data_IF_831514409293
#
_entry.id   IF_831514409293
#
_cell.length_a   1.000
_cell.length_b   1.000
_cell.length_c   1.000
_cell.angle_alpha   90.00
_cell.angle_beta   90.00
_cell.angle_gamma   90.00
#
_symmetry.space_group_name_H-M   'P 1'
#
loop_
_entity.id
_entity.type
_entity.pdbx_description
1 polymer ?
#
# COMPACT_ATOMS: atom_id res chain seq x y z
N UNK A 1 14.91 46.72 -48.86
CA UNK A 1 13.49 46.79 -48.90
C UNK A 1 13.08 46.59 -47.30
N UNK A 2 13.31 47.75 -46.53
CA UNK A 2 12.36 48.38 -46.50
C UNK A 2 11.05 48.16 -46.03
N UNK A 3 10.77 48.40 -44.44
CA UNK A 3 9.81 49.53 -43.89
C UNK A 3 8.65 48.72 -43.76
N UNK A 4 8.35 48.61 -42.36
CA UNK A 4 7.54 49.20 -41.23
C UNK A 4 6.52 49.80 -41.59
N UNK A 5 5.94 50.22 -40.42
CA UNK A 5 4.03 51.13 -39.58
C UNK A 5 3.06 50.03 -39.59
N UNK A 6 2.69 50.37 -38.32
CA UNK A 6 2.63 51.63 -38.11
C UNK A 6 1.82 51.40 -36.69
N UNK A 7 2.06 52.27 -35.76
CA UNK A 7 0.96 52.36 -34.16
C UNK A 7 -0.34 52.93 -34.61
N UNK A 8 -1.08 52.63 -33.87
CA UNK A 8 -2.63 53.41 -33.94
C UNK A 8 -2.74 53.51 -32.68
N UNK A 9 -3.30 54.97 -32.14
CA UNK A 9 -3.24 55.12 -31.24
C UNK A 9 -4.04 55.46 -30.37
N UNK A 10 -4.29 55.99 -29.18
CA UNK A 10 -4.72 56.44 -28.01
C UNK A 10 -6.20 56.43 -27.87
N UNK A 11 -6.70 56.47 -26.33
CA UNK A 11 -7.86 56.87 -25.91
C UNK A 11 -7.46 56.84 -24.07
N UNK A 12 -7.16 57.73 -23.58
CA UNK A 12 -7.38 57.93 -22.15
C UNK A 12 -9.16 58.26 -21.36
N UNK A 13 -9.59 57.41 -20.65
CA UNK A 13 -10.89 57.39 -20.22
C UNK A 13 -10.43 57.06 -18.97
N UNK A 14 -10.32 58.12 -17.78
CA UNK A 14 -10.51 58.12 -16.67
C UNK A 14 -12.48 57.65 -15.99
N UNK A 15 -12.36 56.81 -14.83
CA UNK A 15 -14.12 57.22 -14.52
C UNK A 15 -13.38 56.47 -13.11
N UNK A 16 -13.38 57.46 -11.94
CA UNK A 16 -13.43 56.59 -10.91
C UNK A 16 -14.86 56.14 -10.51
N UNK A 17 -14.94 55.31 -9.67
CA UNK A 17 -15.67 54.93 -8.89
C UNK A 17 -15.29 53.89 -7.82
N UNK A 18 -15.45 54.72 -6.23
CA UNK A 18 -15.71 54.08 -4.83
C UNK A 18 -16.02 52.60 -4.89
N UNK A 19 -14.93 52.14 -3.53
CA UNK A 19 -15.19 50.99 -2.67
C UNK A 19 -16.86 50.98 -2.61
N UNK A 20 -17.41 49.29 -2.37
CA UNK A 20 -18.61 49.35 -1.20
C UNK A 20 -18.04 48.37 -0.02
N UNK A 21 -17.53 48.67 1.16
CA UNK A 21 -17.51 48.11 2.14
C UNK A 21 -19.08 46.90 2.21
N UNK A 22 -18.15 45.62 1.82
CA UNK A 22 -18.98 44.67 2.16
C UNK A 22 -18.76 43.97 3.83
N UNK A 23 -19.22 44.52 4.59
CA UNK A 23 -19.69 43.47 5.53
C UNK A 23 -20.19 42.09 5.25
N UNK A 24 -18.72 41.18 5.57
CA UNK A 24 -19.01 40.15 5.72
C UNK A 24 -19.85 39.85 7.30
N UNK A 25 -21.12 39.31 7.09
CA UNK A 25 -21.87 38.63 8.03
C UNK A 25 -20.84 36.88 7.93
N UNK A 26 -20.46 37.05 9.53
CA UNK A 26 -19.77 35.71 9.86
C UNK A 26 -21.13 34.69 10.24
N UNK A 27 -21.32 33.94 9.23
CA UNK A 27 -22.28 32.45 9.48
C UNK A 27 -21.12 31.80 10.03
N UNK A 28 -21.01 31.01 11.01
CA UNK A 28 -20.72 30.21 11.80
C UNK A 28 -21.40 28.94 10.65
N UNK A 29 -20.41 28.48 9.19
CA UNK A 29 -20.90 26.97 8.54
C UNK A 29 -20.17 25.91 9.40
N UNK A 30 -20.83 24.92 9.97
CA UNK A 30 -20.64 23.99 10.72
C UNK A 30 -19.72 23.14 9.16
N UNK A 31 -18.65 22.51 9.34
CA UNK A 31 -17.96 22.13 8.40
C UNK A 31 -18.51 20.61 9.13
N UNK A 32 -19.45 20.15 8.26
CA UNK A 32 -20.07 18.99 8.34
C UNK A 32 -18.80 18.05 7.95
N UNK A 33 -17.73 17.12 9.36
CA UNK A 33 -17.03 16.44 8.76
C UNK A 33 -17.74 15.59 7.74
N UNK A 34 -17.68 15.37 6.67
CA UNK A 34 -17.49 14.42 6.14
C UNK A 34 -16.60 12.88 6.79
N UNK A 35 -17.01 11.58 6.43
CA UNK A 35 -16.10 10.84 6.61
C UNK A 35 -14.75 10.53 5.99
N UNK A 36 -13.97 11.92 6.43
CA UNK A 36 -12.40 11.81 6.24
C UNK A 36 -11.76 10.92 6.19
N UNK A 37 -11.64 10.17 5.43
CA UNK A 37 -10.18 8.95 5.45
C UNK A 37 -9.22 9.04 6.35
N UNK A 38 -9.09 8.29 7.68
CA UNK A 38 -8.43 8.30 8.40
C UNK A 38 -7.04 7.54 8.12
N UNK A 39 -6.58 7.32 6.91
CA UNK A 39 -5.49 7.40 6.20
C UNK A 39 -4.09 7.47 6.56
N UNK A 40 -3.63 6.81 7.84
CA UNK A 40 -2.82 6.98 8.28
C UNK A 40 -2.82 6.41 9.86
N UNK A 41 -3.87 5.66 10.63
CA UNK A 41 -3.23 5.72 11.84
C UNK A 41 -3.83 3.91 12.50
N UNK A 42 -4.89 3.67 10.78
CA UNK A 42 -5.56 2.80 11.38
C UNK A 42 -4.83 0.88 10.35
N UNK A 43 -4.65 0.47 11.30
CA UNK A 43 -3.64 -0.82 11.13
C UNK A 43 -4.11 -1.37 9.40
N UNK A 44 -3.58 -2.53 9.15
CA UNK A 44 -4.13 -3.68 7.98
C UNK A 44 -5.20 -3.71 8.44
N UNK A 45 -6.28 -3.96 7.28
CA UNK A 45 -7.84 -4.32 7.38
C UNK A 45 -8.07 -5.60 8.31
N UNK A 46 -8.97 -5.63 9.12
CA UNK A 46 -9.07 -6.56 9.94
C UNK A 46 -10.94 -6.63 9.51
N UNK A 47 -10.71 -8.48 10.53
CA UNK A 47 -11.83 -9.08 10.09
C UNK A 47 -13.10 -8.89 10.99
N UNK A 48 -14.59 -8.45 10.62
CA UNK A 48 -14.74 -7.92 11.58
C UNK A 48 -15.41 -8.88 12.97
N UNK A 49 -15.34 -8.28 13.84
CA UNK A 49 -16.15 -8.91 15.27
C UNK A 49 -17.21 -9.98 14.93
N UNK A 50 -17.62 -10.97 15.08
CA UNK A 50 -18.56 -11.84 15.50
C UNK A 50 -19.16 -11.97 13.97
N UNK A 51 -18.32 -11.90 13.00
CA UNK A 51 -19.02 -12.07 11.90
C UNK A 51 -18.29 -13.40 11.28
N UNK A 52 -19.50 -14.52 10.82
CA UNK A 52 -18.65 -16.06 10.41
C UNK A 52 -18.35 -15.69 8.84
N UNK A 53 -17.14 -16.23 8.49
CA UNK A 53 -16.53 -15.81 7.45
C UNK A 53 -17.14 -17.21 6.43
N UNK A 54 -17.55 -16.60 5.33
CA UNK A 54 -18.31 -17.35 4.53
C UNK A 54 -17.21 -17.64 2.81
N UNK A 55 -16.94 -16.58 2.95
CA UNK A 55 -15.43 -16.41 1.91
C UNK A 55 -14.27 -16.15 2.22
N UNK A 56 -13.39 -17.41 2.20
CA UNK A 56 -11.74 -17.21 2.35
C UNK A 56 -11.30 -17.33 0.89
N UNK A 57 -10.22 -16.49 0.47
CA UNK A 57 -9.71 -16.73 -0.50
C UNK A 57 -7.97 -17.27 0.04
N UNK A 58 -7.34 -17.80 -0.45
CA UNK A 58 -5.92 -18.25 0.01
C UNK A 58 -5.28 -18.62 -1.46
N UNK A 59 -3.61 -18.05 -1.75
CA UNK A 59 -2.80 -18.31 -2.62
C UNK A 59 -1.44 -18.39 -1.86
N UNK A 60 -0.41 -19.03 -2.92
CA UNK A 60 1.23 -18.71 -2.97
C UNK A 60 1.76 -18.60 -4.05
N UNK A 61 2.98 -18.35 -3.77
CA UNK A 61 3.74 -18.65 -5.16
C UNK A 61 3.46 -17.20 -6.35
N UNK A 62 3.57 -16.08 -5.22
CA UNK A 62 3.51 -15.08 -5.95
C UNK A 62 4.91 -14.83 -6.40
N UNK A 63 5.03 -14.41 -7.60
CA UNK A 63 6.39 -13.93 -8.08
C UNK A 63 6.24 -12.43 -8.79
N UNK A 64 6.75 -11.62 -7.92
CA UNK A 64 7.07 -9.99 -7.81
C UNK A 64 7.42 -9.65 -9.48
N UNK A 65 8.49 -9.99 -9.56
CA UNK A 65 9.22 -9.82 -10.85
C UNK A 65 8.27 -10.25 -12.22
N UNK A 66 7.27 -11.25 -11.66
CA UNK A 66 6.66 -11.76 -13.27
C UNK A 66 5.37 -10.67 -13.46
N UNK A 67 5.53 -9.55 -14.50
CA UNK A 67 4.28 -8.54 -14.67
C UNK A 67 3.69 -8.45 -15.78
N UNK A 68 2.78 -8.39 -16.28
CA UNK A 68 1.52 -7.96 -14.52
C UNK A 68 1.79 -9.33 -14.50
N UNK A 69 0.51 -9.15 -13.27
CA UNK A 69 0.05 -10.36 -12.07
C UNK A 69 -1.37 -10.11 -12.27
N UNK A 70 -2.04 -10.73 -13.03
CA UNK A 70 -3.84 -10.46 -13.55
C UNK A 70 -4.21 -11.62 -12.26
N UNK A 71 -3.74 -12.19 -11.96
CA UNK A 71 -4.54 -13.16 -10.56
C UNK A 71 -5.42 -12.26 -9.30
N UNK A 72 -4.52 -10.70 -9.30
CA UNK A 72 -5.15 -9.74 -8.56
C UNK A 72 -6.92 -9.52 -9.08
N UNK A 73 -7.02 -9.60 -10.08
CA UNK A 73 -8.19 -9.19 -10.38
C UNK A 73 -9.44 -10.38 -10.32
N UNK A 74 -8.73 -11.53 -10.58
CA UNK A 74 -9.75 -12.74 -10.53
C UNK A 74 -10.04 -12.79 -8.60
N UNK A 75 -9.16 -12.80 -7.79
CA UNK A 75 -8.93 -12.71 -6.44
C UNK A 75 -9.90 -11.43 -5.64
N UNK A 76 -9.69 -10.12 -6.59
CA UNK A 76 -10.95 -8.80 -5.96
C UNK A 76 -12.23 -9.14 -6.35
N UNK A 77 -12.59 -9.49 -7.24
CA UNK A 77 -13.32 -9.49 -8.55
C UNK A 77 -14.32 -10.86 -7.22
N UNK A 78 -13.36 -11.94 -6.93
CA UNK A 78 -14.31 -12.83 -5.86
C UNK A 78 -14.57 -11.94 -4.76
N UNK A 79 -14.29 -10.84 -3.94
CA UNK A 79 -14.67 -10.57 -3.24
C UNK A 79 -14.40 -11.10 -1.74
N UNK A 80 -13.22 -11.60 -1.56
CA UNK A 80 -13.12 -12.18 0.10
C UNK A 80 -13.14 -11.70 1.46
N UNK A 81 -13.71 -12.29 2.23
CA UNK A 81 -14.18 -12.06 3.47
C UNK A 81 -11.93 -11.64 4.31
N UNK A 82 -11.77 -12.71 3.91
CA UNK A 82 -10.51 -12.66 4.53
C UNK A 82 -9.34 -13.39 3.25
N UNK A 83 -8.26 -13.40 3.01
CA UNK A 83 -7.14 -13.46 2.07
C UNK A 83 -6.14 -14.05 3.03
N UNK A 84 -6.10 -15.47 2.39
CA UNK A 84 -4.57 -16.51 3.40
C UNK A 84 -3.81 -16.40 2.40
N UNK A 85 -2.32 -15.81 2.73
CA UNK A 85 -1.09 -15.95 1.92
C UNK A 85 0.12 -17.27 2.34
N UNK A 86 0.09 -18.11 1.38
CA UNK A 86 0.00 -19.31 2.28
C UNK A 86 1.87 -19.86 2.01
N UNK A 87 2.45 -18.63 1.62
CA UNK A 87 4.25 -19.09 1.59
C UNK A 87 4.21 -18.52 -0.05
N UNK A 88 5.78 -18.42 -0.19
CA UNK A 88 6.54 -17.63 -1.50
C UNK A 88 5.89 -16.37 -1.85
N UNK A 89 5.36 -15.35 -0.62
CA UNK A 89 5.23 -14.14 -1.23
C UNK A 89 5.66 -13.36 -1.66
N UNK A 90 6.96 -13.24 -1.54
CA UNK A 90 8.18 -13.05 -2.76
C UNK A 90 9.19 -14.14 -2.99
N UNK A 91 10.15 -13.93 -4.43
CA UNK A 91 11.28 -15.21 -4.51
C UNK A 91 12.17 -14.10 -4.03
N UNK A 92 13.53 -14.54 -3.05
CA UNK A 92 14.23 -13.46 -3.08
C UNK A 92 15.45 -14.40 -2.29
N UNK A 93 15.39 -15.95 -2.37
CA UNK A 93 16.45 -16.80 -2.05
C UNK A 93 17.61 -17.18 -3.05
N UNK A 94 17.47 -16.38 -4.28
CA UNK A 94 19.00 -16.22 -5.08
C UNK A 94 20.26 -16.56 -4.10
N UNK A 95 21.03 -16.83 -4.41
CA UNK A 95 22.08 -16.92 -3.68
C UNK A 95 23.10 -15.80 -4.35
N UNK A 96 24.36 -15.08 -3.78
CA UNK A 96 23.83 -14.96 -2.40
C UNK A 96 23.23 -14.38 -1.87
N UNK A 97 22.51 -14.51 -0.51
CA UNK A 97 21.19 -14.16 -0.37
C UNK A 97 21.72 -13.06 0.52
N UNK A 98 20.85 -12.09 0.65
CA UNK A 98 21.15 -10.60 1.19
C UNK A 98 19.64 -9.94 1.66
N UNK A 99 19.76 -9.37 3.45
CA UNK A 99 18.55 -8.98 4.00
C UNK A 99 17.86 -7.63 2.74
N UNK A 100 18.53 -6.66 2.50
CA UNK A 100 18.58 -5.82 1.34
C UNK A 100 17.42 -6.73 -0.09
N UNK A 101 18.23 -8.14 -0.72
CA UNK A 101 17.48 -8.31 -1.84
C UNK A 101 15.74 -8.62 -1.06
N UNK A 102 15.28 -9.79 -0.21
CA UNK A 102 14.31 -9.56 0.57
C UNK A 102 13.55 -8.41 0.63
N UNK A 103 14.09 -7.45 1.48
CA UNK A 103 13.59 -6.11 1.38
C UNK A 103 12.90 -5.19 0.52
N UNK A 104 13.84 -5.92 -0.83
CA UNK A 104 13.70 -5.02 -2.09
C UNK A 104 12.15 -6.39 -2.84
N UNK A 105 11.95 -7.42 -3.01
CA UNK A 105 11.20 -8.04 -3.33
C UNK A 105 10.11 -7.61 -2.38
N UNK A 106 10.12 -7.96 -1.27
CA UNK A 106 9.07 -7.22 -0.72
C UNK A 106 8.20 -5.99 -1.31
N UNK A 107 9.26 -4.86 -1.53
CA UNK A 107 8.93 -3.36 -1.95
C UNK A 107 8.47 -3.90 -3.35
N UNK A 108 8.82 -4.47 -4.02
CA UNK A 108 8.26 -4.96 -5.42
C UNK A 108 7.17 -5.43 -5.19
N UNK A 109 6.79 -6.05 -4.64
CA UNK A 109 5.76 -6.74 -4.35
C UNK A 109 4.29 -5.84 -4.45
N UNK A 110 4.67 -4.91 -3.20
CA UNK A 110 3.93 -3.79 -2.64
C UNK A 110 3.86 -2.65 -3.98
N UNK A 111 4.39 -2.30 -4.53
CA UNK A 111 3.95 -2.17 -5.80
C UNK A 111 3.13 -2.19 -6.70
N UNK A 112 2.75 -3.24 -6.71
CA UNK A 112 1.93 -4.06 -7.51
C UNK A 112 0.52 -3.65 -7.38
N UNK A 113 0.05 -2.98 -8.55
CA UNK A 113 -1.35 -2.09 -8.01
C UNK A 113 -2.79 -3.44 -7.66
N UNK A 114 -2.33 -4.53 -8.25
CA UNK A 114 -3.86 -5.41 -7.52
C UNK A 114 -3.35 -5.75 -5.97
N UNK A 115 -2.05 -6.43 -5.79
CA UNK A 115 -1.59 -6.72 -4.52
C UNK A 115 -1.98 -5.86 -3.88
N UNK A 116 -1.29 -4.29 -3.96
CA UNK A 116 -1.66 -3.01 -3.33
C UNK A 116 -3.07 -2.61 -2.64
N UNK A 117 -3.99 -2.89 -3.44
CA UNK A 117 -5.72 -2.38 -3.62
C UNK A 117 -6.07 -3.61 -2.58
N UNK A 118 -5.39 -5.47 -2.85
CA UNK A 118 -6.11 -5.93 -1.63
C UNK A 118 -5.43 -5.64 -0.36
N UNK A 119 -4.09 -5.38 -0.22
CA UNK A 119 -3.80 -4.51 1.08
C UNK A 119 -4.55 -3.66 1.77
N UNK A 120 -4.47 -3.08 1.11
CA UNK A 120 -5.53 -1.60 1.74
C UNK A 120 -7.09 -2.08 1.59
N UNK A 121 -7.89 -3.08 1.13
CA UNK A 121 -9.11 -3.62 1.14
C UNK A 121 -9.48 -4.79 1.60
N UNK A 122 -8.53 -5.96 1.85
CA UNK A 122 -9.07 -7.48 2.09
C UNK A 122 -8.25 -8.00 3.63
N UNK A 123 -8.95 -8.13 4.63
CA UNK A 123 -8.43 -8.67 5.46
C UNK A 123 -7.38 -9.96 4.95
N UNK A 124 -6.03 -10.01 5.65
CA UNK A 124 -5.32 -10.90 5.31
C UNK A 124 -4.30 -11.42 5.99
N UNK A 125 -3.93 -12.32 6.45
CA UNK A 125 -3.10 -13.44 7.39
C UNK A 125 -1.83 -14.09 6.19
N UNK A 126 -0.67 -13.69 6.65
CA UNK A 126 0.39 -14.23 5.92
C UNK A 126 1.22 -15.38 6.63
N UNK A 127 1.76 -16.81 6.10
CA UNK A 127 2.64 -17.07 6.44
C UNK A 127 3.94 -17.51 5.93
N UNK A 128 5.07 -17.88 5.94
CA UNK A 128 6.35 -17.48 4.80
C UNK A 128 6.23 -19.24 4.11
N UNK A 129 7.10 -19.50 3.18
CA UNK A 129 7.71 -20.51 2.77
C UNK A 129 9.20 -19.98 2.83
N UNK A 130 10.15 -21.00 2.05
CA UNK A 130 11.26 -21.19 1.71
C UNK A 130 11.85 -19.75 1.04
N UNK A 131 11.02 -19.21 0.17
CA UNK A 131 11.78 -17.94 -0.61
C UNK A 131 11.42 -16.67 0.13
N UNK A 132 10.60 -16.97 1.49
CA UNK A 132 9.87 -16.05 2.21
C UNK A 132 11.18 -15.89 3.33
N UNK A 133 11.56 -17.01 4.03
CA UNK A 133 12.44 -17.42 5.02
C UNK A 133 13.96 -17.52 4.43
N UNK A 134 14.43 -17.57 3.06
CA UNK A 134 14.92 -16.68 2.24
C UNK A 134 16.40 -17.29 1.95
N UNK A 135 16.48 -18.96 1.96
CA UNK A 135 17.26 -19.76 1.24
C UNK A 135 16.24 -20.93 1.04
N UNK A 136 16.11 -21.85 -0.08
CA UNK A 136 15.44 -22.66 -0.94
C UNK A 136 15.92 -23.71 0.21
N UNK A 137 14.91 -24.41 0.50
CA UNK A 137 14.90 -25.80 1.07
C UNK A 137 15.47 -25.64 2.69
N UNK A 138 15.92 -24.76 2.70
CA UNK A 138 16.14 -24.09 4.30
C UNK A 138 15.44 -24.59 5.28
N UNK A 139 16.68 -25.11 6.77
CA UNK A 139 16.11 -25.36 7.95
C UNK A 139 16.21 -24.52 9.03
N UNK A 140 15.80 -25.28 10.48
CA UNK A 140 16.42 -24.34 11.13
C UNK A 140 17.65 -23.89 11.47
N UNK A 141 18.64 -25.15 10.55
CA UNK A 141 20.33 -24.70 10.63
C UNK A 141 20.53 -23.54 9.64
N UNK A 142 19.64 -22.84 9.24
CA UNK A 142 20.57 -21.64 8.73
C UNK A 142 20.44 -20.38 9.48
N UNK A 143 21.63 -19.44 9.12
CA UNK A 143 22.00 -18.96 10.21
C UNK A 143 21.21 -17.04 10.20
N UNK A 144 21.03 -16.84 8.50
CA UNK A 144 20.08 -15.52 8.49
C UNK A 144 18.51 -15.68 8.67
N UNK A 145 18.11 -16.82 9.56
CA UNK A 145 16.66 -16.94 9.42
C UNK A 145 15.70 -16.50 10.68
N UNK A 146 16.67 -15.60 11.55
CA UNK A 146 16.05 -14.25 12.37
C UNK A 146 16.02 -13.41 11.52
N UNK A 147 16.95 -12.91 11.20
CA UNK A 147 16.97 -11.22 9.97
C UNK A 147 15.87 -11.63 9.17
N UNK A 148 15.40 -13.04 8.65
CA UNK A 148 14.42 -13.09 7.27
C UNK A 148 12.92 -12.94 7.91
N UNK A 149 12.89 -12.92 9.23
CA UNK A 149 11.73 -13.22 9.94
C UNK A 149 11.38 -12.11 10.29
N UNK A 150 12.27 -10.96 10.91
CA UNK A 150 12.04 -10.09 11.28
C UNK A 150 11.54 -9.02 10.26
N UNK A 151 12.27 -9.18 8.96
CA UNK A 151 11.78 -8.69 7.63
C UNK A 151 10.18 -9.18 7.76
N UNK A 152 10.32 -9.92 7.72
CA UNK A 152 8.76 -10.58 7.33
C UNK A 152 7.65 -10.28 8.08
N UNK A 153 7.67 -9.90 9.37
CA UNK A 153 6.71 -10.14 10.37
C UNK A 153 6.70 -8.06 10.39
N UNK A 154 7.97 -7.29 10.02
CA UNK A 154 8.15 -5.55 9.63
C UNK A 154 7.29 -5.89 8.39
N UNK A 155 7.38 -6.33 7.28
CA UNK A 155 6.78 -6.26 6.14
C UNK A 155 5.17 -6.52 6.07
N UNK A 156 4.93 -7.65 7.20
CA UNK A 156 3.26 -7.82 7.24
C UNK A 156 2.73 -7.04 8.42
N UNK A 157 3.37 -6.33 9.43
CA UNK A 157 3.29 -5.23 10.12
C UNK A 157 2.18 -6.00 11.49
N UNK A 158 2.59 -7.09 11.79
CA UNK A 158 2.45 -7.74 12.61
C UNK A 158 3.32 -7.38 14.26
N UNK A 159 2.51 -6.88 15.18
CA UNK A 159 2.37 -6.34 16.22
C UNK A 159 3.77 -6.72 17.08
N UNK A 160 4.41 -5.52 17.41
CA UNK A 160 5.68 -5.88 18.29
C UNK A 160 5.11 -6.68 19.82
N UNK A 161 4.08 -6.81 20.16
CA UNK A 161 3.77 -8.12 21.32
C UNK A 161 3.30 -9.20 20.80
N UNK A 162 3.26 -9.21 19.38
CA UNK A 162 2.74 -10.89 18.55
C UNK A 162 3.31 -11.80 19.66
N UNK A 163 3.58 -13.13 19.99
CA UNK A 163 3.64 -14.36 20.46
C UNK A 163 5.00 -14.77 18.94
N UNK A 164 4.68 -14.46 17.78
CA UNK A 164 5.62 -14.37 17.18
C UNK A 164 7.20 -14.52 16.91
N UNK A 165 6.56 -12.60 17.59
CA UNK A 165 8.36 -12.07 17.79
C UNK A 165 9.08 -13.07 19.01
N UNK A 166 8.79 -14.01 19.89
CA UNK A 166 9.04 -14.92 20.96
C UNK A 166 9.99 -16.13 20.13
N UNK A 167 9.45 -16.62 19.26
CA UNK A 167 9.74 -17.99 19.71
C UNK A 167 10.62 -18.15 18.05
N UNK A 168 11.48 -19.08 17.46
CA UNK A 168 12.06 -19.47 16.74
C UNK A 168 11.38 -18.98 15.07
N UNK A 169 10.01 -19.86 14.69
CA UNK A 169 9.23 -20.39 13.92
C UNK A 169 8.31 -18.97 13.37
N UNK A 170 7.46 -18.73 12.66
CA UNK A 170 6.26 -18.57 12.44
C UNK A 170 5.14 -18.45 13.45
#
# INVERSE_FOLDING_TARGET
MALARLHRRRALLQHAASLPLGLALGGCAAVAAGPGSDAGADGLPQVPAGQALQRIAFGSCINQALQPQPIWDAVLAAQPQLFVFGGDNVYASTPPWSLAQLESAYATQAAVPGFAQLRRTVPHLAIWDDHDYGKNDAGAEWAQKQVAKDAFLRFWQVPANDPRRQHGGL
#
